data_IF_124653347704
#
_entry.id   IF_124653347704
#
_cell.length_a   1.000
_cell.length_b   1.000
_cell.length_c   1.000
_cell.angle_alpha   90.00
_cell.angle_beta   90.00
_cell.angle_gamma   90.00
#
_symmetry.space_group_name_H-M   'P 1'
#
loop_
_entity.id
_entity.type
_entity.pdbx_description
1 polymer ?
#
# COMPACT_ATOMS: atom_id res chain seq x y z
N UNK A 1 -16.18 -27.95 -22.95
CA UNK A 1 -14.63 -27.39 -21.82
C UNK A 1 -15.04 -26.49 -21.08
N UNK A 2 -15.06 -26.79 -19.88
CA UNK A 2 -15.45 -25.90 -18.83
C UNK A 2 -13.63 -24.94 -18.73
N UNK A 3 -13.78 -24.03 -18.90
CA UNK A 3 -12.74 -23.19 -18.09
C UNK A 3 -12.84 -23.15 -16.70
N UNK A 4 -12.34 -23.67 -15.61
CA UNK A 4 -12.39 -23.33 -14.89
C UNK A 4 -12.12 -21.75 -14.48
N UNK A 5 -12.45 -20.61 -14.08
CA UNK A 5 -12.14 -19.43 -13.74
C UNK A 5 -10.96 -19.44 -12.72
N UNK A 6 -10.31 -19.33 -12.37
CA UNK A 6 -8.72 -18.70 -11.50
C UNK A 6 -9.96 -17.52 -10.68
N UNK A 7 -10.44 -18.21 -9.71
CA UNK A 7 -10.35 -16.78 -8.37
C UNK A 7 -8.82 -16.10 -8.24
N UNK A 8 -8.86 -15.19 -8.05
CA UNK A 8 -7.99 -14.27 -7.48
C UNK A 8 -7.95 -14.54 -5.70
N UNK A 9 -7.16 -14.93 -5.48
CA UNK A 9 -6.83 -15.46 -3.85
C UNK A 9 -6.49 -14.05 -3.20
N UNK A 10 -6.78 -13.00 -4.18
CA UNK A 10 -6.30 -11.34 -3.66
C UNK A 10 -7.57 -11.04 -2.66
N UNK A 11 -8.60 -11.48 -2.51
CA UNK A 11 -9.45 -11.11 -1.30
C UNK A 11 -9.46 -12.10 -0.27
N UNK A 12 -8.58 -13.60 -0.21
CA UNK A 12 -8.36 -14.18 1.15
C UNK A 12 -7.98 -14.41 1.67
N UNK A 13 -6.86 -13.42 1.24
CA UNK A 13 -5.26 -13.13 2.15
C UNK A 13 -5.37 -12.82 3.71
N UNK A 14 -6.68 -12.09 3.51
CA UNK A 14 -6.52 -11.09 5.40
C UNK A 14 -7.62 -12.08 6.14
N UNK A 15 -7.33 -13.10 6.45
CA UNK A 15 -7.79 -14.00 7.43
C UNK A 15 -6.61 -14.83 8.64
N UNK A 16 -6.18 -14.05 9.05
CA UNK A 16 -5.15 -15.02 9.88
C UNK A 16 -4.56 -13.45 11.14
N UNK A 17 -4.48 -13.88 12.77
CA UNK A 17 -4.55 -14.98 13.48
C UNK A 17 -4.72 -13.83 14.81
N UNK A 18 -5.65 -14.57 16.05
CA UNK A 18 -5.63 -13.72 17.22
C UNK A 18 -4.64 -14.64 18.05
N UNK A 19 -3.20 -13.69 18.67
CA UNK A 19 -2.51 -14.36 19.20
C UNK A 19 -2.75 -14.71 20.13
N UNK A 20 -2.81 -15.67 21.12
CA UNK A 20 -2.65 -16.24 22.67
C UNK A 20 -1.63 -16.50 23.30
N UNK A 21 -1.40 -15.48 24.38
CA UNK A 21 -0.04 -15.53 24.74
C UNK A 21 -0.31 -16.49 26.08
N UNK A 22 1.05 -17.49 25.95
CA UNK A 22 1.11 -18.31 27.45
C UNK A 22 1.37 -17.41 28.58
N UNK A 23 1.20 -17.64 29.63
CA UNK A 23 1.60 -16.64 31.06
C UNK A 23 2.42 -17.72 31.74
N UNK A 24 3.72 -17.29 32.15
CA UNK A 24 4.91 -18.40 32.55
C UNK A 24 4.45 -18.76 34.13
N UNK A 25 4.57 -19.58 34.45
CA UNK A 25 4.85 -20.33 35.94
C UNK A 25 6.05 -20.43 36.57
N UNK A 26 6.52 -20.08 37.83
CA UNK A 26 7.66 -20.00 38.87
C UNK A 26 7.86 -20.93 39.61
N UNK A 27 8.93 -21.03 39.99
CA UNK A 27 9.68 -22.06 41.41
C UNK A 27 9.22 -23.59 41.20
N UNK A 28 10.19 -24.34 41.80
CA UNK A 28 11.14 -24.20 42.78
C UNK A 28 13.00 -25.19 42.70
N UNK A 29 13.70 -25.72 43.77
CA UNK A 29 14.49 -25.37 44.01
C UNK A 29 15.86 -26.22 43.67
N UNK A 30 16.99 -25.66 44.62
CA UNK A 30 18.50 -26.19 43.61
C UNK A 30 18.53 -27.93 44.41
N UNK A 31 19.30 -28.14 43.65
CA UNK A 31 19.82 -29.76 44.59
C UNK A 31 21.62 -29.83 43.74
N UNK A 32 22.83 -29.60 44.38
CA UNK A 32 23.88 -30.25 43.98
C UNK A 32 24.41 -31.55 43.53
N UNK A 33 24.69 -32.28 42.37
CA UNK A 33 25.65 -33.46 43.11
C UNK A 33 26.67 -33.05 41.49
N UNK A 34 27.92 -33.75 41.98
CA UNK A 34 29.17 -33.78 41.48
C UNK A 34 29.05 -35.24 40.46
N UNK A 35 30.38 -34.95 39.17
CA UNK A 35 30.88 -36.18 38.77
C UNK A 35 30.72 -36.81 37.42
N UNK A 36 31.49 -36.74 36.63
CA UNK A 36 32.05 -37.92 35.86
C UNK A 36 31.16 -38.29 34.55
N UNK A 37 32.06 -38.03 33.37
CA UNK A 37 32.49 -38.89 32.33
C UNK A 37 31.63 -39.76 31.12
N UNK A 38 30.86 -39.06 30.33
CA UNK A 38 30.95 -40.39 29.09
C UNK A 38 30.83 -39.08 27.64
N UNK A 39 31.82 -39.23 26.62
CA UNK A 39 31.62 -38.71 25.61
C UNK A 39 30.09 -38.87 24.94
N UNK A 40 29.34 -37.88 24.55
CA UNK A 40 28.19 -37.99 23.93
C UNK A 40 28.40 -37.31 22.22
N UNK A 41 28.98 -38.20 21.50
CA UNK A 41 28.75 -37.99 19.69
C UNK A 41 27.72 -37.52 20.04
N UNK A 42 27.36 -36.34 19.50
CA UNK A 42 26.46 -35.41 18.69
C UNK A 42 26.07 -35.86 17.79
N UNK A 43 25.72 -36.88 17.12
CA UNK A 43 24.88 -37.46 16.11
C UNK A 43 23.81 -36.03 15.70
N UNK A 44 25.01 -35.25 15.24
CA UNK A 44 23.72 -34.59 14.43
C UNK A 44 22.97 -34.87 13.05
N UNK A 45 21.73 -35.73 13.56
CA UNK A 45 20.79 -35.86 12.75
C UNK A 45 19.99 -34.77 12.04
N UNK A 46 20.51 -34.22 11.17
CA UNK A 46 20.04 -33.28 10.41
C UNK A 46 18.76 -33.84 9.87
N UNK A 47 17.96 -33.77 10.75
CA UNK A 47 16.59 -33.91 10.41
C UNK A 47 16.17 -33.07 8.76
N UNK A 48 16.42 -34.48 7.69
CA UNK A 48 15.80 -34.01 6.53
C UNK A 48 14.25 -33.48 6.35
N UNK A 49 13.78 -32.14 7.17
CA UNK A 49 12.68 -32.06 7.14
C UNK A 49 12.64 -30.45 6.00
N UNK A 50 13.32 -30.99 4.97
CA UNK A 50 13.87 -29.27 4.14
C UNK A 50 13.19 -29.12 3.06
N UNK A 51 12.63 -30.48 2.49
CA UNK A 51 12.56 -30.71 0.88
C UNK A 51 11.31 -30.43 0.36
N UNK A 52 10.42 -30.71 0.80
CA UNK A 52 8.91 -30.47 0.69
C UNK A 52 8.01 -28.98 0.34
N UNK A 53 8.12 -28.69 1.48
CA UNK A 53 7.41 -27.26 1.90
C UNK A 53 8.21 -26.24 0.97
N UNK A 54 9.26 -26.17 0.62
CA UNK A 54 10.00 -24.87 -0.08
C UNK A 54 9.56 -25.37 -1.41
N UNK A 55 9.31 -26.54 -2.07
CA UNK A 55 9.32 -26.88 -3.51
C UNK A 55 7.49 -26.71 -3.89
N UNK A 56 6.75 -27.31 -2.62
CA UNK A 56 5.45 -27.20 -2.47
C UNK A 56 4.94 -25.02 -3.05
N UNK A 57 5.94 -24.12 -1.96
CA UNK A 57 5.84 -22.88 -2.28
C UNK A 57 6.15 -22.19 -3.20
N UNK A 58 7.39 -22.80 -3.64
CA UNK A 58 7.77 -22.25 -4.95
C UNK A 58 6.36 -22.24 -6.25
N UNK A 59 6.13 -23.59 -6.51
CA UNK A 59 4.85 -23.91 -7.29
C UNK A 59 3.90 -23.45 -7.04
N UNK A 60 3.05 -23.19 -5.38
CA UNK A 60 1.93 -22.08 -5.27
C UNK A 60 2.61 -20.57 -5.68
N UNK A 61 3.68 -20.10 -5.35
CA UNK A 61 4.14 -18.78 -6.27
C UNK A 61 4.55 -18.51 -7.32
N UNK A 62 4.46 -19.58 -8.16
CA UNK A 62 4.79 -19.88 -9.68
C UNK A 62 3.38 -19.66 -10.35
N UNK A 63 2.70 -20.40 -9.55
CA UNK A 63 0.73 -20.64 -10.33
C UNK A 63 -0.03 -19.10 -9.77
N UNK A 64 0.27 -18.25 -8.88
CA UNK A 64 0.07 -16.92 -8.38
C UNK A 64 0.64 -16.28 -9.02
N UNK A 65 1.58 -15.98 -9.40
CA UNK A 65 2.24 -15.11 -10.26
C UNK A 65 1.61 -14.74 -11.56
N UNK A 66 1.64 -16.39 -11.99
CA UNK A 66 0.88 -16.31 -13.09
C UNK A 66 -0.18 -15.97 -13.60
N UNK A 67 -1.37 -16.50 -12.27
CA UNK A 67 -2.71 -16.11 -12.31
C UNK A 67 -2.79 -14.27 -12.23
N UNK A 68 -1.66 -13.71 -11.70
CA UNK A 68 -1.63 -12.37 -11.52
C UNK A 68 -1.47 -11.20 -12.46
N UNK A 69 -0.42 -12.13 -12.98
CA UNK A 69 -0.05 -11.45 -14.52
C UNK A 69 -1.58 -11.43 -15.89
N UNK A 70 -2.10 -12.50 -15.97
CA UNK A 70 -3.32 -12.57 -16.63
C UNK A 70 -4.14 -11.85 -16.16
N UNK A 71 -4.62 -11.36 -14.95
CA UNK A 71 -5.60 -10.49 -14.73
C UNK A 71 -5.31 -8.99 -15.24
N UNK A 72 -3.43 -8.54 -14.81
CA UNK A 72 -3.05 -7.36 -15.57
C UNK A 72 -3.43 -7.01 -16.76
N UNK A 73 -3.17 -8.06 -17.51
CA UNK A 73 -3.37 -8.06 -19.26
C UNK A 73 -4.68 -8.35 -19.52
N UNK A 74 -6.02 -8.87 -18.57
CA UNK A 74 -7.18 -8.74 -18.94
C UNK A 74 -8.11 -7.52 -18.38
N UNK A 75 -8.06 -6.93 -17.19
CA UNK A 75 -8.46 -5.95 -16.22
C UNK A 75 -8.05 -4.60 -15.61
N UNK A 76 -6.54 -4.59 -16.07
CA UNK A 76 -5.72 -3.31 -15.51
C UNK A 76 -4.62 -2.73 -16.39
N UNK A 77 -5.14 -3.08 -17.89
CA UNK A 77 -4.73 -2.68 -18.96
C UNK A 77 -3.74 -2.72 -19.56
N UNK A 78 -3.11 -3.94 -18.74
CA UNK A 78 -1.72 -4.47 -19.65
C UNK A 78 -0.22 -3.78 -18.90
N UNK A 79 0.91 -4.14 -19.37
CA UNK A 79 1.74 -3.64 -18.43
C UNK A 79 2.39 -2.25 -18.39
N UNK A 80 1.63 -1.21 -19.58
CA UNK A 80 1.91 -0.05 -19.32
C UNK A 80 1.21 0.67 -18.27
N UNK A 81 1.73 1.38 -17.28
CA UNK A 81 1.60 1.82 -16.49
C UNK A 81 0.46 3.57 -17.03
N UNK A 82 -0.89 3.14 -16.32
CA UNK A 82 -1.79 4.45 -16.78
C UNK A 82 -0.77 5.90 -16.50
N UNK A 83 -1.43 7.12 -16.47
CA UNK A 83 -0.71 8.20 -16.97
C UNK A 83 -1.88 9.13 -16.50
N UNK A 84 -1.33 10.21 -15.59
CA UNK A 84 -1.71 11.25 -14.66
C UNK A 84 -1.60 12.21 -15.65
N UNK A 85 -2.56 12.97 -16.16
CA UNK A 85 -2.11 14.37 -17.30
C UNK A 85 -1.97 15.27 -16.09
N UNK A 86 -0.84 15.97 -16.96
CA UNK A 86 0.21 16.82 -16.96
C UNK A 86 1.08 16.64 -15.36
N UNK A 87 1.38 15.75 -15.10
CA UNK A 87 2.45 15.22 -13.48
C UNK A 87 3.33 14.51 -14.52
N UNK A 88 4.85 15.25 -14.09
CA UNK A 88 5.63 13.89 -13.78
C UNK A 88 5.75 12.75 -12.93
N UNK A 89 5.77 11.50 -13.19
CA UNK A 89 5.73 10.59 -11.89
C UNK A 89 7.06 10.13 -11.77
N UNK A 90 7.42 10.08 -10.33
CA UNK A 90 8.77 9.47 -9.93
C UNK A 90 8.43 8.40 -8.72
N UNK A 91 8.61 7.28 -8.99
CA UNK A 91 8.52 6.19 -7.78
C UNK A 91 9.78 5.45 -6.95
N UNK A 92 9.96 5.42 -5.95
CA UNK A 92 11.16 4.50 -4.95
C UNK A 92 10.44 3.72 -4.21
N UNK A 93 10.07 2.45 -4.26
CA UNK A 93 9.51 1.26 -3.92
C UNK A 93 8.03 1.45 -4.13
N UNK A 94 7.43 1.66 -2.83
CA UNK A 94 6.07 2.19 -2.57
C UNK A 94 5.51 3.04 -2.45
N UNK A 95 6.49 4.20 -2.28
CA UNK A 95 6.30 5.40 -2.53
C UNK A 95 6.14 6.30 -4.04
N UNK A 96 5.35 7.29 -4.58
CA UNK A 96 5.05 7.50 -5.70
C UNK A 96 5.15 9.13 -5.28
N UNK A 97 5.75 10.05 -6.07
CA UNK A 97 5.82 11.69 -6.25
C UNK A 97 5.32 11.58 -7.69
N UNK A 98 4.22 12.35 -7.70
CA UNK A 98 3.93 12.93 -9.02
C UNK A 98 4.10 15.09 -8.48
N UNK A 99 4.96 15.11 -9.83
CA UNK A 99 5.28 16.88 -9.36
C UNK A 99 5.12 17.78 -11.29
N UNK A 100 4.75 18.88 -10.76
CA UNK A 100 4.57 19.94 -11.95
C UNK A 100 3.90 21.40 -11.76
N UNK A 101 4.63 22.55 -12.46
CA UNK A 101 4.65 23.51 -12.08
C UNK A 101 3.02 23.85 -12.44
N UNK A 102 2.61 25.47 -11.23
CA UNK A 102 1.57 26.25 -11.88
C UNK A 102 1.92 27.64 -11.75
N UNK A 103 2.43 28.11 -12.79
CA UNK A 103 2.74 29.33 -12.91
C UNK A 103 4.30 29.80 -12.13
N UNK A 104 4.23 30.60 -11.12
CA UNK A 104 5.51 30.01 -9.76
C UNK A 104 5.74 29.54 -8.84
N UNK A 105 4.46 28.11 -8.68
CA UNK A 105 4.08 27.34 -8.06
C UNK A 105 4.87 25.94 -8.25
N UNK A 106 5.28 25.48 -6.74
CA UNK A 106 5.85 24.00 -7.51
C UNK A 106 4.84 23.12 -6.51
N UNK A 107 4.22 22.30 -7.48
CA UNK A 107 3.21 21.08 -6.51
C UNK A 107 4.00 19.95 -6.89
N UNK A 108 3.95 19.10 -5.58
CA UNK A 108 4.31 18.08 -5.29
C UNK A 108 2.97 16.84 -4.64
N UNK A 109 2.83 16.07 -5.72
CA UNK A 109 1.73 15.11 -5.01
C UNK A 109 3.16 13.78 -4.32
N UNK A 110 2.60 12.97 -3.00
CA UNK A 110 3.31 11.98 -2.54
C UNK A 110 2.08 11.26 -1.86
N UNK A 111 1.82 9.97 -2.53
CA UNK A 111 1.27 8.42 -1.89
C UNK A 111 2.16 7.33 -1.81
N UNK A 112 2.03 6.87 -0.83
CA UNK A 112 2.34 5.46 -0.92
C UNK A 112 1.02 4.00 -0.97
N UNK A 113 1.33 3.37 -1.55
CA UNK A 113 0.07 1.97 -2.25
C UNK A 113 0.44 1.03 -0.97
N UNK A 114 1.40 1.14 -0.29
CA UNK A 114 1.14 0.04 0.91
C UNK A 114 -0.24 -0.03 1.97
N UNK A 115 -0.73 -0.62 2.22
CA UNK A 115 -1.95 -0.79 2.56
C UNK A 115 -3.13 0.12 2.23
N UNK A 116 -3.28 0.21 1.02
CA UNK A 116 -4.00 1.12 0.43
C UNK A 116 -4.68 0.60 -0.44
N UNK A 117 -5.35 -1.03 -0.27
CA UNK A 117 -6.26 -1.50 -1.26
C UNK A 117 -7.29 -1.80 0.02
N UNK A 118 -8.78 -1.21 -0.18
CA UNK A 118 -9.61 -1.60 0.53
C UNK A 118 -10.08 -3.08 0.57
N UNK A 119 -10.71 -3.25 1.04
CA UNK A 119 -11.15 -4.37 1.79
C UNK A 119 -12.67 -4.45 1.84
N UNK A 120 -13.89 -4.61 1.35
CA UNK A 120 -14.81 -3.42 1.64
C UNK A 120 -15.32 -5.18 3.00
N UNK A 121 -15.50 -4.56 4.52
CA UNK A 121 -16.25 -5.39 5.08
C UNK A 121 -17.48 -6.07 5.51
N UNK A 122 -17.82 -5.59 4.65
CA UNK A 122 -19.78 -5.72 4.24
C UNK A 122 -19.74 -7.06 2.87
N UNK A 123 -18.34 -7.89 2.34
CA UNK A 123 -18.52 -9.06 1.87
C UNK A 123 -19.07 -10.66 2.50
N UNK A 124 -19.73 -10.20 3.94
CA UNK A 124 -20.26 -11.25 4.16
C UNK A 124 -21.52 -11.19 4.16
N UNK A 125 -22.25 -10.58 3.44
CA UNK A 125 -23.62 -11.08 2.51
C UNK A 125 -23.16 -12.15 0.95
N UNK A 126 -23.15 -13.43 1.47
CA UNK A 126 -23.19 -14.57 0.28
C UNK A 126 -24.16 -14.10 -0.79
N UNK A 127 -24.17 -12.95 -1.25
CA UNK A 127 -25.63 -13.19 -2.36
C UNK A 127 -25.10 -12.27 -3.91
N UNK A 128 -23.91 -11.59 -3.79
CA UNK A 128 -23.14 -11.42 -4.99
C UNK A 128 -21.35 -11.58 -5.60
N UNK A 129 -20.82 -12.67 -4.70
CA UNK A 129 -19.63 -13.45 -5.10
C UNK A 129 -19.39 -13.60 -6.51
N UNK A 130 -20.11 -13.57 -6.90
CA UNK A 130 -20.01 -13.63 -8.86
C UNK A 130 -18.87 -12.08 -10.00
N UNK A 131 -19.06 -11.24 -9.38
CA UNK A 131 -18.20 -10.35 -9.46
C UNK A 131 -16.55 -10.58 -8.80
N UNK A 132 -15.54 -10.78 -10.09
CA UNK A 132 -14.38 -10.71 -9.81
C UNK A 132 -14.01 -9.25 -9.51
N UNK A 133 -14.51 -8.83 -8.45
CA UNK A 133 -13.91 -7.07 -7.63
C UNK A 133 -12.80 -7.30 -8.36
N UNK A 134 -12.19 -6.34 -8.47
CA UNK A 134 -10.63 -6.20 -8.88
C UNK A 134 -10.35 -5.25 -7.65
N UNK A 135 -9.57 -5.51 -7.31
CA UNK A 135 -9.20 -4.82 -5.59
C UNK A 135 -8.87 -3.06 -6.00
N UNK A 136 -9.43 -2.22 -5.71
CA UNK A 136 -9.02 -0.92 -5.92
C UNK A 136 -8.25 0.07 -4.68
N UNK A 137 -7.12 0.58 -4.97
CA UNK A 137 -6.47 1.23 -4.52
C UNK A 137 -6.53 2.21 -4.28
N UNK A 138 -6.89 2.85 -2.75
CA UNK A 138 -7.60 4.14 -2.55
C UNK A 138 -6.32 4.85 -1.26
N UNK A 139 -5.01 5.30 -1.49
CA UNK A 139 -4.22 5.38 -0.90
C UNK A 139 -4.60 7.08 -0.22
N UNK A 140 -3.56 7.18 0.61
CA UNK A 140 -4.18 8.38 1.32
C UNK A 140 -2.51 9.11 0.80
N UNK A 141 -2.87 10.54 0.54
CA UNK A 141 -1.85 11.08 -0.22
C UNK A 141 -1.86 12.85 0.51
N UNK A 142 -0.36 13.63 -0.15
CA UNK A 142 -0.40 14.60 0.64
C UNK A 142 -0.34 15.44 -0.79
N UNK A 143 -0.55 16.56 -0.69
CA UNK A 143 -0.47 17.85 -2.09
C UNK A 143 0.33 18.96 -1.24
N UNK A 144 1.27 19.56 -1.75
CA UNK A 144 2.56 20.88 -1.61
C UNK A 144 2.41 21.22 -2.25
N UNK A 145 1.84 22.50 -2.32
CA UNK A 145 1.65 23.99 -3.22
C UNK A 145 3.40 24.84 -2.85
N UNK A 146 4.28 24.59 -3.07
CA UNK A 146 5.29 25.69 -2.72
C UNK A 146 5.67 26.88 -3.60
N UNK A 147 5.63 28.00 -2.57
CA UNK A 147 5.56 29.35 -3.19
C UNK A 147 6.91 30.37 -2.02
N UNK A 148 7.94 30.73 -2.90
CA UNK A 148 9.26 31.56 -2.53
C UNK A 148 9.85 30.02 -1.40
N UNK A 149 9.68 30.71 0.22
CA UNK A 149 10.12 29.74 1.31
C UNK A 149 9.49 28.95 1.92
N UNK A 150 8.10 28.97 1.41
CA UNK A 150 7.12 28.40 2.07
C UNK A 150 6.20 26.76 0.82
N UNK A 151 5.40 26.46 1.77
CA UNK A 151 4.65 25.70 0.76
C UNK A 151 3.34 25.75 1.83
N UNK A 152 2.60 25.40 1.42
CA UNK A 152 0.55 24.96 1.75
C UNK A 152 0.81 23.54 1.23
N UNK A 153 0.29 23.00 2.58
CA UNK A 153 0.27 21.30 2.47
C UNK A 153 -1.06 21.20 3.16
N UNK A 154 -1.68 20.04 2.08
CA UNK A 154 -2.66 19.28 2.51
C UNK A 154 -2.51 17.82 2.85
N UNK A 155 -3.15 17.10 3.67
CA UNK A 155 -3.34 15.78 3.70
C UNK A 155 -4.71 15.06 3.03
N UNK A 156 -4.66 14.45 2.36
CA UNK A 156 -6.01 14.16 1.62
C UNK A 156 -6.27 12.93 1.47
N UNK A 157 -7.56 12.41 1.85
CA UNK A 157 -8.29 11.20 1.59
C UNK A 157 -9.34 11.30 0.34
N UNK A 158 -8.94 10.13 -0.64
CA UNK A 158 -9.84 9.48 -1.43
C UNK A 158 -11.57 9.50 -1.60
N UNK A 159 -12.14 9.55 -1.42
CA UNK A 159 -13.86 9.40 -1.15
C UNK A 159 -14.40 9.14 -2.57
N UNK A 160 -14.90 7.37 -2.59
CA UNK A 160 -15.96 7.70 -3.76
C UNK A 160 -17.13 7.80 -3.65
N UNK A 161 -17.96 8.59 -4.42
CA UNK A 161 -18.94 9.46 -4.76
C UNK A 161 -20.05 8.64 -4.88
N UNK A 162 -21.65 8.80 -5.15
CA UNK A 162 -22.60 7.80 -5.25
C UNK A 162 -22.51 7.58 -6.89
N UNK A 163 -22.09 8.32 -7.82
CA UNK A 163 -22.12 8.35 -9.27
C UNK A 163 -20.76 7.44 -9.50
N UNK A 164 -19.92 6.45 -8.67
CA UNK A 164 -18.84 5.51 -8.60
C UNK A 164 -17.46 6.24 -9.31
N UNK A 165 -17.69 8.02 -9.13
CA UNK A 165 -16.37 8.26 -9.18
C UNK A 165 -15.37 8.54 -8.14
N UNK A 166 -14.39 9.00 -8.15
CA UNK A 166 -13.77 9.68 -6.66
C UNK A 166 -13.54 11.30 -6.45
N UNK A 167 -13.28 11.41 -5.78
CA UNK A 167 -12.94 13.10 -4.90
C UNK A 167 -12.45 12.75 -3.72
N UNK A 168 -12.41 14.29 -3.53
CA UNK A 168 -10.68 13.97 -2.42
C UNK A 168 -11.67 14.92 -1.30
N UNK A 169 -11.05 14.61 0.27
CA UNK A 169 -11.58 15.37 1.27
C UNK A 169 -10.04 15.74 2.08
N UNK A 170 -9.94 16.96 2.35
CA UNK A 170 -9.18 17.46 3.15
C UNK A 170 -9.04 16.80 4.58
N UNK A 171 -8.09 16.05 5.00
CA UNK A 171 -7.78 15.64 6.22
C UNK A 171 -7.28 16.46 7.33
N UNK A 172 -6.12 17.38 6.59
CA UNK A 172 -5.21 18.18 7.16
C UNK A 172 -5.03 19.04 6.90
N UNK A 173 -4.43 20.60 6.97
CA UNK A 173 -3.78 21.74 6.14
C UNK A 173 -2.83 22.82 7.28
N UNK A 174 -1.50 22.39 6.63
CA UNK A 174 -0.68 23.54 7.20
C UNK A 174 -0.13 24.58 6.05
N UNK A 175 1.20 25.30 6.87
CA UNK A 175 2.45 25.92 6.49
C UNK A 175 3.27 25.53 7.14
N UNK A 176 4.36 24.89 6.09
CA UNK A 176 5.44 24.49 6.27
C UNK A 176 6.84 25.38 5.60
N UNK A 177 7.99 25.51 5.93
CA UNK A 177 8.85 26.31 5.01
C UNK A 177 9.43 25.01 3.72
N UNK A 178 9.39 25.26 2.78
CA UNK A 178 10.21 24.73 1.87
C UNK A 178 10.55 23.81 1.85
N UNK A 179 10.60 22.33 1.22
CA UNK A 179 11.65 20.99 1.02
C UNK A 179 12.73 21.55 1.11
N UNK A 180 13.85 20.95 1.51
CA UNK A 180 15.45 20.74 0.89
C UNK A 180 15.62 19.51 0.61
N UNK A 181 15.64 20.10 -0.96
CA UNK A 181 15.44 18.46 -1.91
C UNK A 181 14.77 17.39 -1.66
N UNK A 182 14.75 16.11 -1.47
CA UNK A 182 13.49 15.64 -1.73
C UNK A 182 13.00 15.07 0.26
N UNK A 183 13.62 15.76 0.82
CA UNK A 183 12.76 15.83 1.99
C UNK A 183 11.33 16.42 2.66
N UNK A 184 10.54 15.46 2.71
CA UNK A 184 9.23 16.05 2.72
C UNK A 184 8.62 16.20 3.96
N UNK A 185 9.78 15.88 5.03
CA UNK A 185 9.14 15.82 6.47
C UNK A 185 9.01 17.18 7.04
N UNK A 186 7.89 17.07 7.70
CA UNK A 186 7.52 18.24 8.62
C UNK A 186 7.44 18.48 10.57
N UNK A 187 8.33 19.35 10.43
CA UNK A 187 8.74 19.37 12.22
C UNK A 187 7.54 19.53 12.61
N UNK A 188 7.42 18.79 13.89
CA UNK A 188 6.66 18.52 14.99
C UNK A 188 5.42 19.82 15.69
N UNK A 189 6.27 20.99 15.55
CA UNK A 189 6.27 22.28 16.35
C UNK A 189 5.32 22.80 15.13
N UNK A 190 5.50 22.80 13.85
CA UNK A 190 4.64 23.31 12.71
C UNK A 190 2.66 22.69 13.20
N UNK A 191 2.23 24.11 13.73
CA UNK A 191 0.81 23.66 13.91
C UNK A 191 0.14 23.46 12.10
N UNK A 192 -0.45 22.40 12.49
CA UNK A 192 -1.74 22.48 11.57
C UNK A 192 -3.12 21.80 12.04
N UNK A 193 -4.33 21.92 10.99
CA UNK A 193 -5.87 22.18 11.50
C UNK A 193 -6.25 20.50 11.06
N UNK A 194 -7.31 19.90 11.63
CA UNK A 194 -8.31 19.55 10.63
C UNK A 194 -9.12 20.11 9.61
N UNK A 195 -9.24 19.22 8.57
CA UNK A 195 -9.94 20.01 7.23
C UNK A 195 -11.23 20.28 7.41
N UNK A 196 -12.26 19.72 8.76
CA UNK A 196 -13.21 19.66 9.23
C UNK A 196 -13.36 20.86 10.15
N UNK A 197 -12.78 21.52 10.60
CA UNK A 197 -12.88 22.82 11.31
C UNK A 197 -13.13 23.80 10.40
N UNK A 198 -12.16 23.84 9.30
CA UNK A 198 -11.95 25.07 8.22
C UNK A 198 -13.66 25.85 8.47
N UNK A 199 -13.72 27.48 8.82
CA UNK A 199 -14.86 27.99 7.92
C UNK A 199 -15.47 27.53 6.80
N UNK A 200 -16.70 27.20 6.26
CA UNK A 200 -17.03 27.50 4.83
C UNK A 200 -16.91 27.83 3.86
N UNK A 201 -17.17 29.39 3.88
CA UNK A 201 -16.19 30.08 2.60
C UNK A 201 -15.02 29.95 2.79
N UNK A 202 -14.57 29.75 3.34
CA UNK A 202 -12.30 29.06 3.29
C UNK A 202 -12.31 27.68 2.68
N UNK A 203 -13.91 27.34 2.70
CA UNK A 203 -13.70 25.54 2.76
C UNK A 203 -13.95 25.89 0.85
N UNK A 204 -14.96 26.50 0.23
CA UNK A 204 -15.04 26.47 -0.85
C UNK A 204 -14.07 27.27 -1.29
N UNK A 205 -13.21 28.45 -1.09
CA UNK A 205 -11.96 28.64 -1.65
C UNK A 205 -10.95 28.34 -1.82
N UNK A 206 -10.64 27.63 -0.95
CA UNK A 206 -9.01 27.21 -0.56
C UNK A 206 -9.36 25.86 -0.68
N UNK A 207 -10.11 24.79 -0.20
CA UNK A 207 -10.59 23.47 -0.90
C UNK A 207 -10.65 23.11 -1.94
N UNK A 208 -12.02 23.70 -2.59
CA UNK A 208 -12.48 23.06 -3.96
C UNK A 208 -11.58 23.85 -4.58
N UNK A 209 -11.94 25.41 -4.74
CA UNK A 209 -11.72 26.22 -6.09
C UNK A 209 -10.33 26.12 -6.11
N UNK A 210 -9.12 26.61 -5.35
CA UNK A 210 -7.87 26.88 -5.38
C UNK A 210 -7.18 25.32 -5.95
N UNK A 211 -7.47 24.52 -5.57
CA UNK A 211 -7.14 22.99 -5.54
C UNK A 211 -7.25 22.43 -7.18
N UNK A 212 -8.76 23.32 -6.98
CA UNK A 212 -9.23 22.28 -8.44
C UNK A 212 -8.60 23.68 -9.76
N UNK A 213 -8.08 24.56 -9.77
CA UNK A 213 -7.31 26.14 -10.63
C UNK A 213 -6.15 25.29 -10.72
N UNK A 214 -5.45 24.46 -10.16
CA UNK A 214 -4.33 23.27 -10.06
C UNK A 214 -4.25 22.52 -10.53
N UNK A 215 -5.44 21.89 -10.75
CA UNK A 215 -5.85 20.52 -11.60
C UNK A 215 -5.84 19.82 -10.85
N UNK A 216 -6.63 19.74 -9.36
CA UNK A 216 -6.90 18.62 -8.46
C UNK A 216 -8.43 18.32 -8.77
N UNK A 217 -8.74 17.78 -9.95
CA UNK A 217 -10.43 17.95 -10.68
C UNK A 217 -11.03 16.26 -9.65
N UNK A 218 -12.32 15.90 -10.07
CA UNK A 218 -12.82 14.33 -10.08
C UNK A 218 -11.55 13.64 -11.13
N UNK A 219 -11.46 14.73 -12.55
CA UNK A 219 -10.51 13.36 -13.62
C UNK A 219 -9.21 13.11 -12.88
N UNK A 220 -8.43 13.93 -12.31
CA UNK A 220 -7.47 13.82 -11.59
C UNK A 220 -7.34 12.71 -10.25
N UNK A 221 -8.70 12.60 -9.60
CA UNK A 221 -9.02 11.33 -8.51
C UNK A 221 -8.82 10.30 -9.32
N UNK A 222 -9.77 10.12 -10.09
CA UNK A 222 -10.03 9.20 -10.58
C UNK A 222 -8.82 8.40 -11.57
N UNK A 223 -8.14 9.75 -12.25
CA UNK A 223 -6.34 8.99 -12.65
C UNK A 223 -5.65 8.33 -11.81
N UNK A 224 -5.67 9.07 -10.62
CA UNK A 224 -5.00 8.67 -9.36
C UNK A 224 -5.22 7.10 -9.19
N UNK A 225 -6.48 6.97 -8.08
CA UNK A 225 -6.98 5.88 -8.09
C UNK A 225 -6.49 4.47 -9.20
N UNK A 226 -6.89 4.90 -10.24
CA UNK A 226 -6.48 4.08 -11.56
C UNK A 226 -4.86 3.76 -11.51
N UNK A 227 -3.96 4.70 -11.24
CA UNK A 227 -2.61 4.65 -11.31
C UNK A 227 -1.82 3.81 -10.39
N UNK A 228 -2.60 4.09 -9.23
CA UNK A 228 -2.69 3.63 -7.81
C UNK A 228 -2.94 1.76 -7.93
N UNK A 229 -3.93 1.71 -8.02
CA UNK A 229 -4.01 0.38 -8.18
C UNK A 229 -3.34 -0.56 -9.53
N UNK A 230 -3.23 0.36 -10.24
CA UNK A 230 -1.87 -0.53 -10.91
C UNK A 230 -0.72 -0.66 -10.31
N UNK A 231 -0.30 0.27 -9.68
CA UNK A 231 1.17 0.34 -9.60
C UNK A 231 1.28 -0.53 -8.53
N UNK A 232 -0.08 -0.32 -7.44
CA UNK A 232 0.05 -1.63 -6.02
C UNK A 232 0.18 -2.90 -7.00
N UNK A 233 -0.95 -3.64 -7.92
CA UNK A 233 -0.15 -4.65 -8.48
C UNK A 233 0.64 -5.52 -8.60
N UNK A 234 1.24 -4.08 -9.57
CA UNK A 234 2.65 -3.97 -10.26
C UNK A 234 3.85 -4.36 -8.88
N UNK A 235 3.64 -3.59 -7.54
CA UNK A 235 4.54 -3.82 -6.62
C UNK A 235 4.10 -5.26 -5.56
N UNK A 236 2.36 -5.72 -5.43
CA UNK A 236 2.64 -7.30 -4.89
C UNK A 236 3.04 -8.36 -5.80
N UNK A 237 3.47 -8.45 -7.32
CA UNK A 237 3.24 -9.41 -8.15
C UNK A 237 4.92 -9.22 -7.70
N UNK A 238 5.83 -8.24 -7.46
CA UNK A 238 7.04 -8.02 -7.49
C UNK A 238 7.54 -8.56 -6.52
N UNK A 239 6.83 -8.34 -5.09
CA UNK A 239 6.48 -8.86 -3.72
C UNK A 239 6.66 -10.00 -4.02
N UNK A 240 6.13 -10.96 -4.70
CA UNK A 240 5.67 -12.64 -4.49
C UNK A 240 7.32 -13.23 -5.48
N UNK A 241 6.89 -12.58 -6.54
CA UNK A 241 9.09 -12.73 -7.14
C UNK A 241 9.80 -12.66 -6.48
N UNK A 242 10.39 -11.76 -5.04
CA UNK A 242 11.41 -11.48 -4.52
C UNK A 242 10.75 -12.73 -3.50
N UNK A 243 9.36 -12.90 -2.91
CA UNK A 243 9.66 -13.78 -2.34
C UNK A 243 10.43 -15.36 -2.73
N UNK A 244 9.47 -15.54 -3.77
CA UNK A 244 9.71 -16.56 -4.59
C UNK A 244 11.75 -16.61 -4.90
N UNK A 245 12.11 -15.94 -5.37
CA UNK A 245 13.69 -15.67 -5.44
C UNK A 245 14.44 -16.23 -3.72
N UNK A 246 13.94 -15.60 -3.15
CA UNK A 246 14.54 -15.73 -1.74
C UNK A 246 13.93 -17.38 -1.21
N UNK A 247 13.33 -17.67 -1.33
CA UNK A 247 12.96 -19.00 -0.87
C UNK A 247 13.78 -20.58 -1.60
N UNK A 248 14.30 -20.05 -3.10
CA UNK A 248 14.54 -20.76 -3.99
C UNK A 248 16.27 -20.56 -3.81
N UNK A 249 16.93 -19.74 -3.21
CA UNK A 249 17.89 -19.02 -2.66
C UNK A 249 18.55 -18.97 -3.50
N UNK A 250 17.86 -17.99 -4.76
CA UNK A 250 18.35 -17.26 -6.12
C UNK A 250 19.00 -16.34 -5.43
N UNK A 251 19.74 -15.98 -5.00
CA UNK A 251 20.37 -14.24 -5.19
C UNK A 251 20.60 -13.39 -6.25
#
# INVERSE_FOLDING_TARGET
MMASRCKSLRLFAVQSLKSVAPKRATNIPACRFLQSSAARQFSSTATRFASGTQQELIQALENEIDAEKKLEQENLGGSSAPVITGFNIVTDGAEVRLSKTHGDENILVVFNVNHSVDVDEDFETEENVEQNAVPVSRPHFSIEVTKGSKRLCFEMELVETEDGQYDVQVEEFYIAPAAKGDDVGVEHKVYSSAGKFIDPGLHELLFLRYLEERGFTTDFCNQLVTYATHYEHSQYVNLLKNIKSFVSGSS
#
